data_IF_876249075928
#
_entry.id   IF_876249075928
#
_cell.length_a   1.000
_cell.length_b   1.000
_cell.length_c   1.000
_cell.angle_alpha   90.00
_cell.angle_beta   90.00
_cell.angle_gamma   90.00
#
_symmetry.space_group_name_H-M   'P 1'
#
loop_
_entity.id
_entity.type
_entity.pdbx_description
1 polymer ?
#
# COMPACT_ATOMS: atom_id res chain seq x y z
N UNK A 1 -16.45 18.26 -15.39
CA UNK A 1 -15.82 17.16 -14.46
C UNK A 1 -14.05 16.87 -14.56
N UNK A 2 -13.62 17.54 -13.91
CA UNK A 2 -12.27 17.49 -13.97
C UNK A 2 -11.68 15.92 -13.74
N UNK A 3 -10.71 16.01 -14.70
CA UNK A 3 -10.56 14.75 -15.16
C UNK A 3 -8.79 14.56 -13.82
N UNK A 4 -8.60 13.66 -13.08
CA UNK A 4 -8.10 13.26 -12.88
C UNK A 4 -6.55 12.98 -13.19
N UNK A 5 -5.81 13.46 -12.59
CA UNK A 5 -4.31 14.02 -12.74
C UNK A 5 -3.80 12.28 -13.41
N UNK A 6 -2.83 12.53 -13.94
CA UNK A 6 -1.89 11.17 -14.46
C UNK A 6 -1.40 10.95 -13.12
N UNK A 7 -1.25 9.45 -12.64
CA UNK A 7 -0.61 8.67 -11.99
C UNK A 7 -0.43 7.33 -12.34
N UNK A 8 0.81 6.82 -11.89
CA UNK A 8 1.20 5.28 -12.46
C UNK A 8 0.59 4.44 -11.32
N UNK A 9 -0.01 4.99 -10.36
CA UNK A 9 -0.21 3.59 -9.03
C UNK A 9 -0.55 4.23 -7.68
N UNK A 10 -0.93 3.24 -6.88
CA UNK A 10 -1.51 3.85 -6.05
C UNK A 10 -1.23 2.86 -4.65
N UNK A 11 -0.48 2.87 -3.65
CA UNK A 11 -0.44 2.12 -2.26
C UNK A 11 -1.33 2.04 -0.92
N UNK A 12 -1.70 1.47 -0.03
CA UNK A 12 -2.69 1.92 0.68
C UNK A 12 -1.16 1.15 2.08
N UNK A 13 -1.48 1.72 3.34
CA UNK A 13 -0.97 1.05 4.46
C UNK A 13 -2.36 0.64 5.70
N UNK A 14 -2.53 -0.33 5.51
CA UNK A 14 -3.83 -0.82 6.35
C UNK A 14 -3.05 -1.08 8.18
N UNK A 15 -3.29 0.04 8.53
CA UNK A 15 -2.93 -0.35 10.15
C UNK A 15 -4.01 -0.75 11.77
N UNK A 16 -4.03 -1.29 12.16
CA UNK A 16 -4.77 -1.56 13.42
C UNK A 16 -4.30 -1.89 14.29
N UNK A 17 -4.40 -0.78 15.13
CA UNK A 17 -3.94 -1.57 16.60
C UNK A 17 -2.17 -1.89 16.73
N UNK A 18 -1.35 -0.47 16.01
CA UNK A 18 0.12 -0.81 15.56
C UNK A 18 0.39 -1.85 14.84
N UNK A 19 -0.46 -2.08 14.47
CA UNK A 19 -0.04 -3.87 13.20
C UNK A 19 -0.61 -3.12 11.67
N UNK A 20 -0.15 -3.98 10.88
CA UNK A 20 0.21 -3.38 9.44
C UNK A 20 0.24 -4.89 8.98
N UNK A 21 -0.27 -4.68 7.37
CA UNK A 21 -0.36 -6.39 6.81
C UNK A 21 0.49 -5.61 5.84
N UNK A 22 1.34 -6.40 5.09
CA UNK A 22 2.56 -6.64 4.50
C UNK A 22 2.95 -8.13 3.54
N UNK A 23 3.24 -7.62 2.28
CA UNK A 23 3.28 -9.26 1.41
C UNK A 23 5.10 -9.30 1.22
N UNK A 24 5.23 -10.10 0.30
CA UNK A 24 6.88 -10.37 0.14
C UNK A 24 6.48 -11.03 -1.02
N UNK A 25 6.95 -9.61 -1.90
CA UNK A 25 6.87 -9.77 -3.56
C UNK A 25 7.72 -11.60 -3.66
N UNK A 26 7.56 -11.80 -5.38
CA UNK A 26 7.85 -13.06 -6.08
C UNK A 26 8.96 -12.20 -6.28
N UNK A 27 10.31 -13.69 -5.86
CA UNK A 27 11.85 -13.16 -6.35
C UNK A 27 12.54 -13.74 -8.00
N UNK A 28 11.72 -12.62 -9.02
CA UNK A 28 11.80 -13.07 -10.14
C UNK A 28 12.47 -11.49 -10.69
N UNK A 29 13.71 -11.64 -11.53
CA UNK A 29 14.44 -10.55 -11.66
C UNK A 29 13.72 -9.85 -12.92
N UNK A 30 12.55 -10.62 -13.56
CA UNK A 30 11.78 -9.55 -14.46
C UNK A 30 10.69 -9.04 -14.02
N UNK A 31 10.13 -8.61 -12.40
CA UNK A 31 9.29 -7.69 -11.37
C UNK A 31 10.46 -6.28 -10.90
N UNK A 32 9.89 -5.35 -10.60
CA UNK A 32 10.70 -4.14 -9.82
C UNK A 32 10.75 -4.61 -7.98
N UNK A 33 11.52 -4.61 -7.73
CA UNK A 33 11.57 -4.50 -6.05
C UNK A 33 11.50 -6.51 -5.89
N UNK A 34 12.44 -7.28 -6.24
CA UNK A 34 11.86 -8.36 -5.68
C UNK A 34 12.50 -9.32 -4.91
N UNK A 35 11.87 -10.10 -4.41
CA UNK A 35 11.94 -10.23 -2.83
C UNK A 35 11.74 -9.60 -1.99
N UNK A 36 11.07 -8.26 -1.84
CA UNK A 36 11.23 -7.33 -0.84
C UNK A 36 9.71 -7.42 -0.37
N UNK A 37 9.66 -6.67 1.05
CA UNK A 37 8.30 -6.99 1.27
C UNK A 37 7.67 -5.48 1.39
N UNK A 38 6.40 -5.58 0.66
CA UNK A 38 5.40 -4.74 -0.01
C UNK A 38 4.68 -4.62 0.57
N UNK A 39 3.84 -3.30 0.26
CA UNK A 39 2.42 -3.09 1.03
C UNK A 39 1.52 -3.19 -0.33
N UNK A 40 -0.08 -3.39 0.42
CA UNK A 40 -1.14 -3.59 -0.80
C UNK A 40 -1.06 -2.39 -1.95
N UNK A 41 -1.63 -2.78 -3.06
CA UNK A 41 -1.63 -1.65 -3.79
C UNK A 41 -0.79 -2.12 -5.17
N UNK A 42 -1.46 -0.98 -6.29
CA UNK A 42 -0.16 -1.36 -7.55
C UNK A 42 -0.64 -0.46 -8.49
N UNK A 43 -0.55 -0.96 -9.72
CA UNK A 43 -0.78 -0.18 -10.79
C UNK A 43 -2.27 0.70 -11.70
N UNK A 44 -2.24 1.85 -12.01
CA UNK A 44 -3.46 2.41 -12.62
C UNK A 44 -3.95 1.39 -13.37
N UNK A 45 -5.49 1.39 -13.50
CA UNK A 45 -6.43 0.83 -14.50
C UNK A 45 -7.23 1.35 -15.22
N UNK A 46 -7.05 1.66 -16.37
CA UNK A 46 -8.43 2.63 -16.90
C UNK A 46 -8.71 4.60 -16.48
N UNK A 47 -9.77 4.57 -15.75
CA UNK A 47 -9.82 5.91 -15.56
C UNK A 47 -9.78 6.08 -13.60
N UNK A 48 -9.42 4.82 -13.04
CA UNK A 48 -9.61 4.69 -11.60
C UNK A 48 -9.24 6.17 -11.12
N UNK A 49 -9.65 6.59 -9.81
CA UNK A 49 -8.84 7.46 -9.21
C UNK A 49 -8.02 7.11 -8.73
N UNK A 50 -7.07 7.57 -7.76
CA UNK A 50 -6.18 7.07 -7.09
C UNK A 50 -6.54 6.18 -5.37
N UNK A 51 -7.36 6.75 -5.05
CA UNK A 51 -8.13 5.53 -4.11
C UNK A 51 -8.69 4.40 -4.55
N UNK A 52 -9.29 4.49 -5.79
CA UNK A 52 -10.02 3.04 -6.18
C UNK A 52 -8.86 2.69 -6.93
N UNK A 53 -8.10 2.51 -7.43
CA UNK A 53 -6.82 2.00 -7.74
C UNK A 53 -6.09 1.14 -6.49
N UNK A 54 -6.22 1.97 -5.83
CA UNK A 54 -5.29 0.88 -4.40
C UNK A 54 -6.54 0.05 -3.53
N UNK A 55 -7.82 0.48 -3.63
CA UNK A 55 -9.00 -0.30 -3.16
C UNK A 55 -9.08 -1.88 -4.09
N UNK A 56 -9.08 -1.60 -5.02
CA UNK A 56 -8.95 -2.77 -5.96
C UNK A 56 -7.93 -3.24 -5.77
N UNK A 57 -6.56 -3.02 -5.83
CA UNK A 57 -5.79 -3.21 -6.14
C UNK A 57 -5.47 -4.69 -4.83
N UNK A 58 -5.96 -3.93 -3.82
CA UNK A 58 -6.40 -4.87 -2.05
C UNK A 58 -7.08 -5.75 -2.26
N UNK A 59 -8.22 -5.76 -2.82
CA UNK A 59 -9.03 -6.68 -3.16
C UNK A 59 -8.57 -8.03 -3.45
N UNK A 60 -7.45 -7.14 -4.92
CA UNK A 60 -7.08 -8.32 -6.25
C UNK A 60 -6.77 -9.51 -5.29
N UNK A 61 -5.42 -8.52 -4.70
CA UNK A 61 -4.24 -8.84 -3.54
C UNK A 61 -4.37 -9.74 -2.34
N UNK A 62 -5.56 -9.73 -1.58
CA UNK A 62 -5.54 -9.86 -0.09
C UNK A 62 -7.32 -9.90 0.17
N UNK A 63 -7.98 -10.37 -0.91
CA UNK A 63 -9.54 -10.07 -0.92
C UNK A 63 -10.30 -9.29 0.06
N UNK A 64 -9.65 -8.24 0.41
CA UNK A 64 -10.53 -7.30 1.46
C UNK A 64 -10.80 -6.32 0.44
N UNK A 65 -12.19 -6.18 1.22
CA UNK A 65 -12.90 -5.27 0.76
C UNK A 65 -12.98 -4.24 1.85
N UNK A 66 -12.09 -2.93 1.45
CA UNK A 66 -11.83 -1.89 2.25
C UNK A 66 -12.85 -0.51 2.44
N UNK A 67 -13.16 0.47 3.57
CA UNK A 67 -13.83 1.48 3.05
C UNK A 67 -13.55 2.40 3.11
N UNK A 68 -13.23 3.58 2.15
CA UNK A 68 -12.92 4.59 1.74
C UNK A 68 -13.01 5.26 3.22
N UNK A 69 -13.88 5.48 4.42
CA UNK A 69 -13.94 5.95 5.24
C UNK A 69 -13.07 5.54 6.33
N UNK A 70 -12.58 4.39 6.00
CA UNK A 70 -11.59 4.03 7.50
C UNK A 70 -10.19 5.12 6.51
N UNK A 71 -9.90 5.47 5.65
CA UNK A 71 -8.51 6.29 5.38
C UNK A 71 -8.20 7.38 6.05
N UNK A 72 -7.20 7.54 6.91
CA UNK A 72 -6.93 8.60 7.60
C UNK A 72 -5.88 9.67 7.40
N UNK A 73 -5.11 9.16 6.12
CA UNK A 73 -4.12 10.49 5.63
C UNK A 73 -4.08 9.65 4.20
N UNK A 74 -3.77 10.70 2.89
CA UNK A 74 -3.10 10.74 2.03
C UNK A 74 -2.41 11.42 1.35
N UNK A 75 -1.21 11.02 0.47
CA UNK A 75 -0.48 11.91 0.16
C UNK A 75 -0.35 11.57 -1.06
N UNK A 76 0.22 12.66 -2.35
CA UNK A 76 0.74 12.39 -3.42
C UNK A 76 2.37 12.40 -3.47
N UNK A 77 3.01 11.67 -4.72
CA UNK A 77 4.59 11.99 -4.63
C UNK A 77 4.79 12.16 -5.89
N UNK A 78 4.99 13.35 -6.33
CA UNK A 78 4.98 13.73 -7.84
C UNK A 78 6.34 13.18 -8.54
N UNK A 79 5.75 12.81 -9.62
CA UNK A 79 6.98 12.30 -10.62
C UNK A 79 8.01 11.18 -9.82
N UNK A 80 7.01 10.76 -8.85
CA UNK A 80 8.43 9.49 -8.80
C UNK A 80 7.97 7.83 -8.82
N UNK A 81 6.37 8.08 -9.54
CA UNK A 81 6.30 6.84 -10.77
C UNK A 81 7.00 6.17 -11.94
N UNK A 82 6.65 5.36 -12.27
CA UNK A 82 7.32 5.07 -13.70
C UNK A 82 6.41 5.86 -14.81
N UNK A 83 7.59 6.27 -15.79
CA UNK A 83 7.74 7.20 -16.58
C UNK A 83 7.48 8.43 -16.34
N UNK A 84 7.76 8.74 -15.01
CA UNK A 84 7.79 10.21 -14.63
C UNK A 84 6.00 10.38 -14.19
N UNK A 85 5.47 9.64 -13.51
CA UNK A 85 4.10 9.74 -13.36
C UNK A 85 4.23 9.86 -11.77
N UNK A 86 3.17 10.39 -11.29
CA UNK A 86 2.95 10.71 -9.83
C UNK A 86 2.69 9.15 -8.93
N UNK A 87 2.63 9.54 -7.81
CA UNK A 87 2.08 8.07 -7.13
C UNK A 87 1.63 8.49 -6.43
N UNK A 88 0.36 7.57 -5.26
CA UNK A 88 -0.68 8.27 -4.58
C UNK A 88 -0.12 7.12 -3.11
N UNK A 89 -0.32 7.67 -2.11
CA UNK A 89 -0.01 6.85 -0.92
C UNK A 89 -1.17 6.84 0.58
N UNK A 90 -1.90 6.05 0.90
CA UNK A 90 -2.87 6.27 1.74
C UNK A 90 -2.94 5.41 2.99
N UNK A 91 -2.90 5.78 4.13
CA UNK A 91 -3.14 5.06 5.32
C UNK A 91 -4.63 4.97 5.80
N UNK A 92 -4.98 3.84 6.10
CA UNK A 92 -6.36 3.47 6.30
C UNK A 92 -6.00 2.51 8.23
N UNK A 93 -7.15 3.38 8.97
CA UNK A 93 -6.64 2.44 9.68
C UNK A 93 -8.50 1.49 10.18
N UNK A 94 -7.94 0.65 10.30
CA UNK A 94 -9.04 -0.57 9.94
C UNK A 94 -9.50 -1.56 11.36
N UNK A 95 -10.66 -1.90 11.46
CA UNK A 95 -11.05 -2.80 12.67
C UNK A 95 -10.34 -4.17 12.55
N UNK A 96 -10.10 -4.58 13.90
CA UNK A 96 -9.62 -5.80 13.84
C UNK A 96 -10.01 -7.17 13.14
N UNK A 97 -11.18 -7.06 12.72
CA UNK A 97 -11.77 -8.04 11.80
C UNK A 97 -11.27 -7.89 10.47
N UNK A 98 -10.70 -7.41 9.99
CA UNK A 98 -10.13 -6.80 8.67
C UNK A 98 -9.24 -7.84 8.22
N UNK A 99 -8.03 -8.29 8.94
CA UNK A 99 -7.18 -9.23 8.79
C UNK A 99 -7.20 -10.51 9.27
N UNK A 100 -8.83 -10.78 9.37
CA UNK A 100 -9.30 -12.44 9.72
C UNK A 100 -10.19 -12.93 8.72
N UNK A 101 -9.68 -11.72 7.56
CA UNK A 101 -10.45 -12.07 6.58
C UNK A 101 -10.07 -12.42 4.99
N UNK A 102 -8.32 -12.51 5.10
CA UNK A 102 -7.20 -12.34 3.97
C UNK A 102 -7.19 -13.62 3.26
N UNK A 103 -7.41 -13.28 2.29
CA UNK A 103 -7.63 -14.73 1.11
C UNK A 103 -6.78 -14.24 -0.06
N UNK A 104 -5.02 -14.28 0.43
CA UNK A 104 -3.72 -14.22 -0.53
C UNK A 104 -4.14 -14.80 -1.83
N UNK A 105 -4.07 -13.91 -2.95
CA UNK A 105 -3.87 -14.04 -4.45
C UNK A 105 -2.54 -14.68 -4.90
N UNK A 106 -2.35 -14.96 -5.97
CA UNK A 106 -1.23 -15.63 -7.08
C UNK A 106 0.10 -14.28 -6.92
N UNK A 107 -0.31 -13.32 -7.03
CA UNK A 107 1.10 -12.36 -6.50
C UNK A 107 1.92 -12.51 -4.99
N UNK A 108 3.17 -12.44 -5.46
CA UNK A 108 3.87 -12.94 -3.99
C UNK A 108 4.04 -14.01 -3.37
N UNK A 109 5.07 -13.70 -2.25
CA UNK A 109 5.13 -15.44 -1.50
C UNK A 109 4.33 -15.73 -0.72
N UNK A 110 3.95 -14.74 -0.07
CA UNK A 110 3.49 -14.73 1.89
C UNK A 110 3.15 -13.31 1.84
N UNK A 111 2.23 -13.56 3.14
CA UNK A 111 1.92 -12.17 3.31
C UNK A 111 2.01 -12.33 5.28
N UNK A 112 2.23 -11.15 5.90
CA UNK A 112 2.27 -11.34 7.10
C UNK A 112 1.53 -9.76 8.09
N UNK A 113 1.24 -10.30 8.93
CA UNK A 113 0.53 -8.55 9.65
C UNK A 113 1.66 -8.66 11.06
N UNK A 114 2.39 -7.38 11.08
CA UNK A 114 3.84 -7.38 11.93
C UNK A 114 3.26 -6.12 12.68
N UNK A 115 3.73 -5.83 13.49
CA UNK A 115 4.34 -4.27 14.11
C UNK A 115 4.44 -3.40 13.00
N UNK A 116 4.03 -2.46 13.32
CA UNK A 116 4.81 -0.61 12.46
C UNK A 116 6.04 -0.56 12.42
N UNK A 117 6.54 -1.35 13.66
CA UNK A 117 8.32 -0.96 14.09
C UNK A 117 9.04 -1.92 13.53
N UNK A 118 8.34 -3.38 13.29
CA UNK A 118 8.60 -4.52 12.38
C UNK A 118 9.28 -3.95 11.21
N UNK A 119 7.91 -3.61 10.29
CA UNK A 119 8.25 -3.04 9.21
C UNK A 119 9.06 -2.17 8.67
N UNK A 120 9.35 -0.74 9.68
CA UNK A 120 10.15 -0.02 9.41
C UNK A 120 11.20 -0.43 9.70
N UNK A 121 12.08 -1.19 10.31
CA UNK A 121 13.33 -2.03 10.50
C UNK A 121 13.58 -2.74 9.76
N UNK A 122 12.68 -3.51 8.84
CA UNK A 122 12.70 -4.52 8.01
C UNK A 122 14.33 -4.25 6.93
N UNK A 123 15.17 -4.55 6.68
CA UNK A 123 15.74 -4.32 5.96
C UNK A 123 16.23 -4.93 4.34
N UNK A 124 14.79 -5.70 4.36
CA UNK A 124 14.01 -6.67 3.06
C UNK A 124 12.78 -5.88 2.76
N UNK A 125 12.75 -4.72 3.44
CA UNK A 125 11.03 -3.92 2.98
C UNK A 125 11.64 -2.46 2.00
N UNK A 126 10.86 -2.39 1.04
CA UNK A 126 10.93 -1.11 0.13
C UNK A 126 10.92 0.10 1.06
N UNK A 127 12.13 0.20 0.65
CA UNK A 127 12.56 1.51 1.44
C UNK A 127 11.37 2.89 1.40
N UNK A 128 11.25 3.30 -0.12
CA UNK A 128 10.43 4.52 -0.01
C UNK A 128 8.99 4.27 0.63
N UNK A 129 8.15 3.22 0.69
CA UNK A 129 7.30 2.86 1.33
C UNK A 129 7.73 2.75 3.22
N UNK A 130 9.06 2.55 3.55
CA UNK A 130 9.14 2.58 5.19
C UNK A 130 9.20 4.61 5.20
N UNK A 131 9.56 5.11 4.32
CA UNK A 131 9.91 6.97 4.32
C UNK A 131 8.32 7.62 4.41
N UNK A 132 7.56 6.94 3.41
CA UNK A 132 6.49 7.34 3.42
C UNK A 132 5.75 7.27 4.55
N UNK A 133 5.65 5.55 5.37
CA UNK A 133 4.99 5.41 6.51
C UNK A 133 5.26 6.04 7.67
N UNK A 134 6.85 6.68 7.82
CA UNK A 134 7.27 7.17 8.54
C UNK A 134 7.18 8.40 8.78
N UNK A 135 6.46 9.12 7.26
CA UNK A 135 6.20 10.52 7.08
C UNK A 135 4.53 10.69 8.13
N UNK A 136 3.66 9.67 7.51
CA UNK A 136 2.38 9.64 8.24
C UNK A 136 2.41 9.48 9.74
N UNK A 137 3.39 8.85 10.20
CA UNK A 137 3.71 8.87 11.76
C UNK A 137 4.45 10.22 12.59
N UNK A 138 5.02 10.53 11.58
CA UNK A 138 5.38 11.87 12.07
C UNK A 138 4.43 13.03 12.19
N UNK A 139 3.39 13.05 11.08
CA UNK A 139 2.58 13.96 10.70
C UNK A 139 1.09 14.15 11.86
N UNK A 140 1.16 13.16 12.56
CA UNK A 140 -0.17 12.60 13.65
C UNK A 140 0.99 12.75 15.00
N UNK A 141 2.04 13.48 14.73
CA UNK A 141 2.75 13.41 16.35
C UNK A 141 2.69 14.64 16.96
N UNK A 142 1.95 15.35 17.86
CA UNK A 142 1.49 16.20 18.20
C UNK A 142 2.45 16.65 19.48
#
# INVERSE_FOLDING_TARGET
MPSVAPFSGAKIALLCEGMLLSYLRDDKPSIPWPGLWDLPGGGREGKETPLECALRETWEEFGLTISPDTVVWTQVYPGQGMGGLDTWFFVAQVPPATFANISFGNEGQRWAVTTIEAFLANTSAIKHFQHRLQEYLESNTL
#
